data_IF_212249602069
#
_entry.id   IF_212249602069
#
_cell.length_a   1.000
_cell.length_b   1.000
_cell.length_c   1.000
_cell.angle_alpha   90.00
_cell.angle_beta   90.00
_cell.angle_gamma   90.00
#
_symmetry.space_group_name_H-M   'P 1'
#
loop_
_entity.id
_entity.type
_entity.pdbx_description
1 polymer ?
#
# COMPACT_ATOMS: atom_id res chain seq x y z
N UNK A 1 -20.99 35.01 -7.63
CA UNK A 1 -19.90 34.53 -6.56
C UNK A 1 -18.91 35.64 -7.12
N UNK A 2 -18.65 36.51 -5.68
CA UNK A 2 -17.35 37.13 -5.35
C UNK A 2 -16.39 36.30 -4.66
N UNK A 3 -15.33 36.48 -6.35
CA UNK A 3 -13.83 35.35 -5.67
C UNK A 3 -13.26 35.79 -4.35
N UNK A 4 -13.81 34.83 -3.75
CA UNK A 4 -12.57 35.37 -2.22
C UNK A 4 -11.23 35.21 -2.32
N UNK A 5 -10.75 36.59 -2.11
CA UNK A 5 -9.78 36.87 -2.38
C UNK A 5 -8.71 36.21 -1.12
N UNK A 6 -7.94 35.20 -1.33
CA UNK A 6 -7.62 34.25 -0.23
C UNK A 6 -5.71 35.10 0.08
N UNK A 7 -5.54 35.50 1.29
CA UNK A 7 -4.21 36.30 1.37
C UNK A 7 -2.79 35.63 0.69
N UNK A 8 -2.05 36.18 0.34
CA UNK A 8 -0.43 35.64 -0.07
C UNK A 8 0.41 35.01 0.93
N UNK A 9 -0.21 35.04 2.22
CA UNK A 9 0.79 34.57 3.48
C UNK A 9 -0.10 33.17 3.57
N UNK A 10 -1.42 32.57 2.90
CA UNK A 10 -1.96 31.34 2.68
C UNK A 10 -1.19 30.84 1.36
N UNK A 11 -0.46 29.15 1.90
CA UNK A 11 -0.01 27.95 0.96
C UNK A 11 -0.94 27.48 0.60
N UNK A 12 -1.48 27.47 -0.79
CA UNK A 12 -2.17 26.28 -1.14
C UNK A 12 -2.10 24.67 -0.59
N UNK A 13 -2.95 24.15 0.07
CA UNK A 13 -2.58 22.39 -0.12
C UNK A 13 -3.05 22.12 -0.94
N UNK A 14 -4.42 22.02 -1.30
CA UNK A 14 -4.96 22.04 -2.47
C UNK A 14 -5.18 23.27 -3.84
N UNK A 15 -4.87 22.98 -4.03
CA UNK A 15 -4.73 24.42 -5.74
C UNK A 15 -6.23 25.05 -5.52
N UNK A 16 -7.06 26.05 -5.51
CA UNK A 16 -7.98 26.84 -5.87
C UNK A 16 -9.13 25.82 -4.86
N UNK A 17 -8.76 25.51 -3.35
CA UNK A 17 -9.52 24.61 -2.76
C UNK A 17 -9.14 24.84 -0.83
N UNK A 18 -7.86 24.92 -0.83
CA UNK A 18 -7.54 24.45 0.82
C UNK A 18 -6.18 25.50 0.83
N UNK A 19 -6.22 26.18 1.75
CA UNK A 19 -5.40 26.79 2.07
C UNK A 19 -4.90 26.83 3.48
N UNK A 20 -3.50 26.61 3.79
CA UNK A 20 -2.79 26.85 5.05
C UNK A 20 -2.42 28.04 5.26
N UNK A 21 -1.93 28.08 6.79
CA UNK A 21 -1.23 29.71 7.07
C UNK A 21 -0.99 28.90 8.59
N UNK A 22 0.42 28.80 8.81
CA UNK A 22 1.31 28.63 10.29
C UNK A 22 0.91 29.50 10.99
N UNK A 23 0.57 29.87 12.22
CA UNK A 23 0.42 30.93 13.30
C UNK A 23 1.62 30.72 14.00
N UNK A 24 1.56 29.17 14.50
CA UNK A 24 2.78 29.23 15.41
C UNK A 24 3.26 27.20 14.98
N UNK A 25 4.50 27.28 14.64
CA UNK A 25 4.89 26.20 14.26
C UNK A 25 4.89 25.08 15.34
N UNK A 26 4.52 23.53 15.08
CA UNK A 26 5.07 22.50 15.94
C UNK A 26 6.02 21.73 16.14
N UNK A 27 6.64 21.05 16.88
CA UNK A 27 7.96 20.54 17.16
C UNK A 27 7.69 18.93 17.14
N UNK A 28 6.75 18.46 17.18
CA UNK A 28 6.87 17.27 17.14
C UNK A 28 6.14 16.49 15.70
N UNK A 29 5.90 15.56 15.71
CA UNK A 29 5.35 14.63 14.84
C UNK A 29 4.12 14.66 13.74
N UNK A 30 4.07 14.78 12.75
CA UNK A 30 2.97 14.49 11.77
C UNK A 30 1.90 12.98 11.91
N UNK A 31 0.95 13.75 11.79
CA UNK A 31 -0.43 12.18 11.76
C UNK A 31 -0.30 11.73 10.53
N UNK A 32 -0.06 10.27 10.53
CA UNK A 32 -0.24 9.48 9.32
C UNK A 32 -2.13 9.16 9.11
N UNK A 33 -2.48 8.43 8.12
CA UNK A 33 -3.74 7.95 7.75
C UNK A 33 -4.21 7.09 8.76
N UNK A 34 -5.57 7.49 9.04
CA UNK A 34 -6.32 6.69 10.31
C UNK A 34 -5.74 6.71 11.19
N UNK A 35 -4.84 7.65 11.58
CA UNK A 35 -4.76 8.61 13.29
C UNK A 35 -5.43 8.37 13.89
N UNK A 36 -6.24 8.92 14.70
CA UNK A 36 -6.82 9.17 16.09
C UNK A 36 -6.17 10.93 16.20
N UNK A 37 -6.90 11.98 15.46
CA UNK A 37 -6.14 13.34 16.13
C UNK A 37 -6.75 13.67 17.33
N UNK A 38 -6.35 14.63 17.91
CA UNK A 38 -6.63 15.34 18.88
C UNK A 38 -6.40 17.13 18.70
N UNK A 39 -7.40 17.74 18.56
CA UNK A 39 -7.03 18.81 18.37
C UNK A 39 -8.33 20.18 19.20
N UNK A 40 -7.72 21.16 19.26
CA UNK A 40 -8.52 22.58 19.59
C UNK A 40 -8.51 23.31 18.36
N UNK A 41 -10.04 23.77 18.22
CA UNK A 41 -10.31 24.20 17.28
C UNK A 41 -11.09 26.08 17.49
N UNK A 42 -11.49 27.13 16.52
CA UNK A 42 -12.03 27.86 16.21
C UNK A 42 -12.39 27.93 14.66
N UNK A 43 -13.79 28.15 14.64
CA UNK A 43 -14.14 27.88 13.37
C UNK A 43 -15.24 28.91 13.12
N UNK A 44 -14.92 30.16 12.48
CA UNK A 44 -15.62 31.31 11.50
C UNK A 44 -15.50 31.56 10.28
N UNK A 45 -16.57 31.96 9.70
CA UNK A 45 -17.10 32.26 8.32
C UNK A 45 -15.93 32.94 7.48
N UNK A 46 -15.25 32.78 6.87
CA UNK A 46 -14.18 33.82 5.96
C UNK A 46 -14.64 34.93 5.85
N UNK A 47 -15.55 35.12 5.41
CA UNK A 47 -16.58 36.80 4.48
C UNK A 47 -16.43 37.68 5.96
N UNK A 48 -16.80 37.61 7.25
CA UNK A 48 -16.97 38.22 8.30
C UNK A 48 -16.88 37.90 9.48
N UNK A 49 -16.05 36.80 9.79
CA UNK A 49 -15.40 36.55 10.70
C UNK A 49 -16.43 35.85 12.02
N UNK A 50 -17.42 35.59 11.35
CA UNK A 50 -18.39 35.09 12.46
C UNK A 50 -18.12 33.73 13.12
N UNK A 51 -18.29 33.44 14.07
CA UNK A 51 -17.99 32.30 14.84
C UNK A 51 -18.82 31.48 15.07
N UNK A 52 -19.24 29.78 14.24
CA UNK A 52 -19.67 29.26 14.40
C UNK A 52 -20.13 27.95 15.21
N UNK A 53 -18.68 27.62 15.43
CA UNK A 53 -17.77 26.77 16.50
C UNK A 53 -16.80 26.86 17.32
N UNK A 54 -16.40 26.60 18.30
CA UNK A 54 -15.33 26.88 18.94
C UNK A 54 -15.27 25.25 20.03
N UNK A 55 -14.24 24.60 19.90
CA UNK A 55 -13.45 23.25 21.00
C UNK A 55 -13.27 23.91 22.13
N UNK A 56 -12.85 25.24 22.46
CA UNK A 56 -11.87 25.72 23.71
C UNK A 56 -13.38 26.47 24.30
N UNK A 57 -14.38 26.57 23.34
CA UNK A 57 -15.33 27.47 24.07
C UNK A 57 -16.08 26.33 24.72
N UNK A 58 -16.36 24.79 24.51
CA UNK A 58 -16.67 23.56 25.13
C UNK A 58 -15.55 23.26 25.98
N UNK A 59 -14.25 23.65 26.46
CA UNK A 59 -13.28 23.21 27.14
C UNK A 59 -13.44 21.67 27.01
N UNK A 60 -13.16 21.40 25.79
CA UNK A 60 -12.96 20.01 25.36
C UNK A 60 -12.69 19.93 23.82
N UNK A 61 -11.48 18.96 24.00
CA UNK A 61 -10.74 19.39 22.53
C UNK A 61 -11.28 18.05 21.46
N UNK A 62 -11.19 18.28 20.00
CA UNK A 62 -11.90 17.36 19.40
C UNK A 62 -11.47 16.23 18.93
N UNK A 63 -11.37 15.36 18.92
CA UNK A 63 -11.26 13.67 18.70
C UNK A 63 -11.80 13.70 17.60
N UNK A 64 -11.14 13.06 15.95
CA UNK A 64 -11.36 12.12 15.01
C UNK A 64 -10.29 11.61 14.12
N UNK A 65 -10.95 10.51 13.47
CA UNK A 65 -9.86 9.73 12.52
C UNK A 65 -9.81 10.74 11.61
N UNK A 66 -8.24 10.84 10.89
CA UNK A 66 -7.35 11.20 10.16
C UNK A 66 -7.49 10.35 8.78
N UNK A 67 -8.85 11.09 7.84
CA UNK A 67 -7.92 10.86 6.49
C UNK A 67 -9.47 9.81 6.17
N UNK A 68 -10.19 9.12 6.57
CA UNK A 68 -11.80 8.64 6.51
C UNK A 68 -12.88 9.09 6.32
N UNK A 69 -13.04 10.49 6.18
CA UNK A 69 -14.05 11.18 5.92
C UNK A 69 -14.92 11.40 7.08
N UNK A 70 -14.74 11.16 8.18
CA UNK A 70 -15.58 11.66 9.37
C UNK A 70 -15.73 13.48 9.38
N UNK A 71 -15.04 13.97 8.95
CA UNK A 71 -15.31 15.59 9.24
C UNK A 71 -14.96 15.58 7.51
N UNK A 72 -15.32 17.37 7.36
CA UNK A 72 -15.10 17.98 5.98
C UNK A 72 -13.40 17.67 5.26
N UNK A 73 -13.49 17.66 4.03
CA UNK A 73 -12.25 17.80 3.41
C UNK A 73 -11.07 18.54 3.70
N UNK A 74 -11.89 19.42 3.98
CA UNK A 74 -10.76 20.48 4.43
C UNK A 74 -9.59 20.24 5.56
N UNK A 75 -10.58 19.10 6.69
CA UNK A 75 -9.75 19.10 7.95
C UNK A 75 -8.90 17.77 7.20
N UNK A 76 -9.58 16.71 6.52
CA UNK A 76 -9.04 15.58 6.47
C UNK A 76 -7.55 15.94 5.43
N UNK A 77 -7.33 17.13 4.91
CA UNK A 77 -6.02 17.06 3.83
C UNK A 77 -5.48 18.35 4.40
N UNK A 78 -6.20 19.19 5.64
CA UNK A 78 -5.15 20.47 6.10
C UNK A 78 -4.91 19.96 7.26
N UNK A 79 -5.29 19.09 8.58
CA UNK A 79 -4.37 18.57 9.73
C UNK A 79 -3.31 17.48 9.47
N UNK A 80 -3.85 16.61 8.39
CA UNK A 80 -2.51 15.57 7.73
C UNK A 80 -0.98 16.68 7.24
N UNK A 81 -1.45 17.84 7.16
CA UNK A 81 0.26 18.53 6.86
C UNK A 81 0.57 19.29 8.30
N UNK A 82 0.00 18.85 9.56
CA UNK A 82 0.51 19.63 10.65
C UNK A 82 1.19 18.57 11.98
N UNK A 83 2.47 19.88 12.22
CA UNK A 83 2.88 19.06 13.36
C UNK A 83 2.16 18.77 14.46
N UNK A 84 2.16 17.92 15.33
CA UNK A 84 2.04 18.33 17.16
C UNK A 84 2.46 19.54 17.56
N UNK A 85 1.98 20.31 18.16
CA UNK A 85 2.32 21.57 18.92
C UNK A 85 1.84 22.83 17.81
N UNK A 86 2.04 22.11 16.62
CA UNK A 86 1.03 23.66 15.56
C UNK A 86 -0.18 24.09 15.69
N UNK A 87 -0.18 25.55 15.61
CA UNK A 87 -1.19 26.30 15.58
C UNK A 87 -1.19 26.81 14.19
N UNK A 88 -2.43 26.44 13.09
CA UNK A 88 -2.52 27.05 11.87
C UNK A 88 -3.94 27.60 11.56
N UNK A 89 -3.92 28.34 10.78
CA UNK A 89 -5.50 28.53 10.23
C UNK A 89 -5.41 27.78 8.64
N UNK A 90 -6.56 27.32 8.80
CA UNK A 90 -7.07 26.42 7.43
C UNK A 90 -8.52 26.94 7.00
N UNK A 91 -8.41 27.63 5.28
CA UNK A 91 -9.14 28.39 4.91
C UNK A 91 -9.81 27.00 3.83
N UNK A 92 -10.88 26.62 4.04
CA UNK A 92 -11.64 25.93 2.91
C UNK A 92 -12.64 26.20 2.43
N UNK A 93 -12.46 26.19 1.08
CA UNK A 93 -13.74 26.37 0.32
C UNK A 93 -14.43 25.57 0.16
N UNK A 94 -16.08 26.02 0.00
CA UNK A 94 -17.33 25.34 -0.32
C UNK A 94 -17.33 24.10 -0.27
N UNK A 95 -16.74 23.43 -1.51
CA UNK A 95 -16.54 22.18 -2.01
C UNK A 95 -15.72 21.27 -0.84
N UNK A 96 -14.78 21.60 -0.40
CA UNK A 96 -14.18 21.20 0.59
C UNK A 96 -14.68 21.24 2.58
N UNK A 97 -15.65 22.26 2.32
CA UNK A 97 -16.26 22.63 3.94
C UNK A 97 -17.46 21.48 3.65
N UNK A 98 -18.76 22.99 4.15
CA UNK A 98 -20.27 22.23 3.80
C UNK A 98 -20.65 22.07 2.22
N UNK A 99 -20.40 22.73 1.43
CA UNK A 99 -20.73 22.33 -0.07
C UNK A 99 -22.15 23.51 -0.14
N UNK A 100 -22.74 23.41 -1.15
CA UNK A 100 -24.09 24.13 -1.51
C UNK A 100 -25.15 24.23 -0.95
N UNK A 101 -24.92 22.88 0.07
CA UNK A 101 -26.37 22.94 1.72
C UNK A 101 -25.73 23.84 2.52
N UNK A 102 -24.59 23.80 2.55
CA UNK A 102 -24.09 24.19 4.31
C UNK A 102 -24.45 23.93 5.63
N UNK A 103 -24.52 24.27 6.52
CA UNK A 103 -24.99 23.58 7.83
C UNK A 103 -25.85 24.92 8.56
N UNK A 104 -27.42 24.98 8.03
CA UNK A 104 -28.05 25.52 8.27
C UNK A 104 -28.39 25.64 10.09
N UNK A 105 -28.81 26.85 11.11
CA UNK A 105 -28.57 28.23 10.78
C UNK A 105 -27.38 28.67 11.09
N UNK A 106 -26.21 28.06 11.13
CA UNK A 106 -24.82 28.63 11.67
C UNK A 106 -24.23 28.97 10.31
N UNK A 107 -23.99 28.29 8.91
CA UNK A 107 -23.34 28.05 7.94
C UNK A 107 -23.88 27.82 6.85
N UNK A 108 -24.07 28.88 5.94
CA UNK A 108 -25.23 29.65 4.83
C UNK A 108 -24.75 28.26 4.25
N UNK A 109 -25.46 28.30 2.54
CA UNK A 109 -24.72 27.35 1.51
C UNK A 109 -23.70 28.14 0.88
N UNK A 110 -22.82 27.36 0.50
CA UNK A 110 -21.43 28.13 -0.64
C UNK A 110 -20.85 28.76 0.58
N UNK A 111 -20.58 28.66 1.79
CA UNK A 111 -19.55 29.41 3.04
C UNK A 111 -18.16 28.91 2.71
N UNK A 112 -17.50 29.83 2.07
CA UNK A 112 -15.76 29.71 2.69
C UNK A 112 -15.61 29.72 4.00
N UNK A 113 -14.93 28.92 4.47
CA UNK A 113 -14.54 28.53 6.01
C UNK A 113 -13.24 28.73 6.58
N UNK A 114 -12.93 29.33 7.76
CA UNK A 114 -11.88 29.67 8.04
C UNK A 114 -11.84 29.01 10.05
N UNK A 115 -10.81 28.08 9.92
CA UNK A 115 -10.50 27.45 10.85
C UNK A 115 -9.29 28.03 11.60
N UNK A 116 -8.93 28.29 12.70
CA UNK A 116 -7.69 28.08 13.39
C UNK A 116 -7.34 27.16 14.40
N UNK A 117 -6.77 26.06 14.08
CA UNK A 117 -6.42 24.54 14.35
C UNK A 117 -5.24 24.39 15.44
N UNK A 118 -5.40 23.90 16.38
CA UNK A 118 -4.12 23.66 17.02
C UNK A 118 -4.02 22.28 17.09
N UNK A 119 -3.03 21.27 16.81
CA UNK A 119 -2.91 19.94 16.52
C UNK A 119 -2.11 19.45 17.93
N UNK A 120 -2.63 19.04 19.16
CA UNK A 120 -2.95 18.77 20.31
C UNK A 120 -1.54 17.34 20.37
N UNK A 121 -2.15 16.26 19.54
CA UNK A 121 -2.02 14.90 19.86
C UNK A 121 -2.07 13.93 18.76
N UNK A 122 -1.55 12.86 18.66
CA UNK A 122 -2.24 11.87 17.78
C UNK A 122 -1.80 10.55 18.24
N UNK A 123 -2.70 9.62 17.67
CA UNK A 123 -2.70 8.42 18.35
C UNK A 123 -2.24 7.35 16.79
N UNK A 124 -1.42 6.82 16.32
CA UNK A 124 -1.13 6.23 15.25
C UNK A 124 -1.65 5.26 15.36
N UNK A 125 -2.37 4.14 14.10
CA UNK A 125 -2.80 2.94 13.78
C UNK A 125 -2.41 1.93 14.30
N UNK A 126 -2.56 1.19 14.89
CA UNK A 126 -1.79 0.02 15.18
C UNK A 126 -1.11 -0.87 13.74
N UNK A 127 -1.82 -0.88 12.64
CA UNK A 127 -1.27 -1.31 11.28
C UNK A 127 -0.62 -0.51 10.59
N UNK A 128 0.12 0.89 11.46
CA UNK A 128 0.92 1.88 10.17
C UNK A 128 2.36 0.77 9.86
N UNK A 129 2.80 1.55 8.69
CA UNK A 129 3.76 0.98 8.24
C UNK A 129 5.31 0.89 8.72
N UNK A 130 5.43 1.47 9.97
CA UNK A 130 6.75 0.77 10.84
C UNK A 130 6.37 -0.36 11.32
N UNK A 131 5.15 -0.54 11.70
CA UNK A 131 4.71 -1.67 12.43
C UNK A 131 4.54 -3.34 11.14
N UNK A 132 3.99 -2.95 10.34
CA UNK A 132 3.78 -3.49 9.10
C UNK A 132 5.32 -4.52 9.24
N UNK A 133 6.35 -3.38 8.56
CA UNK A 133 7.91 -3.70 8.33
C UNK A 133 8.09 -4.40 8.99
N UNK A 134 8.19 -4.31 10.56
CA UNK A 134 8.66 -5.53 11.44
C UNK A 134 8.40 -6.65 11.96
N UNK A 135 6.66 -6.63 11.61
CA UNK A 135 6.13 -7.92 11.53
C UNK A 135 6.32 -8.75 10.10
N UNK A 136 6.65 -8.12 9.29
CA UNK A 136 6.73 -8.88 7.68
C UNK A 136 7.97 -9.30 8.39
N UNK A 137 9.18 -8.30 8.48
CA UNK A 137 10.39 -9.17 8.94
C UNK A 137 10.54 -10.54 9.74
N UNK A 138 9.87 -10.66 10.50
CA UNK A 138 9.71 -11.35 11.93
C UNK A 138 9.15 -12.91 11.14
N UNK A 139 7.81 -12.39 9.92
CA UNK A 139 7.03 -13.40 9.20
C UNK A 139 8.39 -14.18 8.18
N UNK A 140 9.04 -13.28 7.41
CA UNK A 140 10.23 -14.06 6.49
C UNK A 140 10.86 -14.59 7.37
N UNK A 141 11.38 -14.65 8.96
CA UNK A 141 12.42 -15.54 9.39
C UNK A 141 11.67 -16.60 10.22
N UNK A 142 10.40 -16.27 10.64
CA UNK A 142 9.21 -17.44 11.17
C UNK A 142 9.70 -18.50 9.69
N UNK A 143 9.25 -17.86 8.33
CA UNK A 143 9.05 -18.57 7.37
C UNK A 143 10.18 -19.68 6.99
N UNK A 144 11.67 -18.60 6.97
CA UNK A 144 13.13 -19.42 7.19
C UNK A 144 13.22 -20.44 7.60
N UNK A 145 12.96 -20.22 8.86
CA UNK A 145 13.01 -21.63 10.27
C UNK A 145 12.12 -22.59 9.78
N UNK A 146 10.88 -22.33 9.46
CA UNK A 146 9.97 -23.33 9.16
C UNK A 146 10.25 -24.05 8.00
N UNK A 147 10.69 -23.60 6.67
CA UNK A 147 11.12 -24.05 5.65
C UNK A 147 12.55 -25.07 5.86
N UNK A 148 13.29 -24.63 6.47
CA UNK A 148 14.75 -25.27 6.86
C UNK A 148 14.51 -26.55 7.56
N UNK A 149 13.20 -26.81 8.36
CA UNK A 149 12.83 -27.51 9.21
C UNK A 149 11.80 -28.95 8.75
N UNK A 150 11.66 -28.07 7.03
CA UNK A 150 10.71 -29.27 6.21
C UNK A 150 9.66 -29.12 6.37
N UNK A 151 8.67 -28.24 7.29
CA UNK A 151 7.44 -27.30 7.59
C UNK A 151 7.23 -26.54 6.89
N UNK A 152 7.08 -26.97 5.55
CA UNK A 152 6.82 -26.30 3.76
C UNK A 152 5.57 -25.71 4.17
N UNK A 153 4.43 -25.93 4.89
CA UNK A 153 3.27 -25.03 5.02
C UNK A 153 3.19 -23.95 5.70
N UNK A 154 3.82 -24.75 6.55
CA UNK A 154 4.23 -23.29 7.96
C UNK A 154 4.74 -22.29 7.14
N UNK A 155 6.08 -22.42 6.48
CA UNK A 155 6.52 -21.75 5.91
C UNK A 155 6.13 -20.58 5.22
N UNK A 156 5.13 -21.64 3.80
CA UNK A 156 4.40 -20.76 3.11
C UNK A 156 2.96 -19.72 3.65
N UNK A 157 2.50 -20.35 4.73
CA UNK A 157 1.80 -19.53 5.38
C UNK A 157 2.36 -18.16 6.18
N UNK A 158 4.11 -18.37 6.44
CA UNK A 158 4.58 -17.43 7.53
C UNK A 158 4.98 -16.26 6.17
N UNK A 159 5.33 -16.77 5.38
CA UNK A 159 5.90 -16.01 4.23
C UNK A 159 4.57 -14.88 3.25
N UNK A 160 3.58 -16.09 3.93
CA UNK A 160 2.07 -14.93 2.83
C UNK A 160 1.65 -13.96 3.67
N UNK A 161 1.69 -14.52 5.05
CA UNK A 161 1.45 -13.31 5.77
C UNK A 161 2.06 -12.26 5.80
N UNK A 162 3.50 -11.95 5.88
CA UNK A 162 4.51 -11.27 5.85
C UNK A 162 4.61 -10.30 4.64
N UNK A 163 4.17 -11.14 3.44
CA UNK A 163 3.80 -9.96 1.76
C UNK A 163 2.77 -10.02 1.87
N UNK A 164 1.22 -10.45 2.47
CA UNK A 164 -0.14 -9.90 2.76
C UNK A 164 0.16 -8.14 3.21
N UNK A 165 0.98 -8.18 4.53
CA UNK A 165 1.28 -7.07 5.51
C UNK A 165 1.80 -5.99 4.53
N UNK A 166 2.52 -6.30 3.17
CA UNK A 166 3.35 -5.52 2.57
C UNK A 166 2.38 -4.40 1.30
N UNK A 167 1.41 -5.45 1.18
CA UNK A 167 0.38 -4.93 0.29
C UNK A 167 -0.08 -3.58 -0.16
N UNK A 168 -0.57 -3.38 0.84
CA UNK A 168 -0.42 -1.87 0.91
C UNK A 168 0.32 -0.88 2.16
N UNK A 169 0.46 0.32 2.19
CA UNK A 169 1.63 0.45 3.12
C UNK A 169 0.82 2.46 2.74
N UNK A 170 -0.15 2.46 3.18
CA UNK A 170 -0.37 3.65 3.47
C UNK A 170 -0.35 4.50 4.44
N UNK A 171 0.21 6.06 4.28
CA UNK A 171 0.99 6.74 5.17
C UNK A 171 2.51 6.20 5.10
N UNK A 172 2.86 5.46 4.34
CA UNK A 172 4.33 4.93 4.63
C UNK A 172 5.53 6.14 3.65
N UNK A 173 6.38 6.44 4.71
CA UNK A 173 7.32 7.73 3.83
C UNK A 173 8.10 6.62 3.04
N UNK A 174 9.00 7.63 1.54
CA UNK A 174 9.58 7.23 1.16
C UNK A 174 10.71 6.08 1.29
N UNK A 175 11.77 6.15 2.54
CA UNK A 175 12.39 5.18 2.80
C UNK A 175 11.74 4.19 3.11
N UNK A 176 10.49 3.91 3.39
CA UNK A 176 9.76 2.74 3.83
C UNK A 176 9.18 1.98 3.27
N UNK A 177 8.51 2.65 1.64
CA UNK A 177 8.67 2.14 0.78
C UNK A 177 9.78 1.42 -0.27
N UNK A 178 11.02 2.24 -0.04
CA UNK A 178 11.75 1.95 -0.90
C UNK A 178 12.73 0.50 0.18
N UNK A 179 12.24 0.62 1.62
CA UNK A 179 12.28 -0.82 2.11
C UNK A 179 11.56 -1.99 1.62
N UNK A 180 10.39 -1.83 1.61
CA UNK A 180 9.03 -2.79 1.99
C UNK A 180 8.12 -3.21 0.44
N UNK A 181 9.08 -3.09 -0.54
CA UNK A 181 8.59 -3.10 -1.90
C UNK A 181 10.33 -4.85 -2.23
N UNK A 182 11.56 -4.43 -2.01
CA UNK A 182 12.31 -5.58 -2.21
C UNK A 182 12.26 -6.88 -0.85
N UNK A 183 11.26 -6.46 0.62
CA UNK A 183 11.24 -7.52 1.05
C UNK A 183 9.92 -7.90 0.74
N UNK A 184 9.20 -7.49 0.05
CA UNK A 184 7.73 -7.92 -0.14
C UNK A 184 8.13 -9.17 -1.70
N UNK A 185 8.98 -8.60 -2.55
CA UNK A 185 9.64 -9.80 -3.39
C UNK A 185 10.25 -10.65 -2.80
N UNK A 186 11.06 -10.65 -2.02
CA UNK A 186 11.86 -11.61 -1.11
C UNK A 186 10.78 -12.54 -0.56
N UNK A 187 9.88 -11.96 0.22
CA UNK A 187 8.79 -12.86 0.83
C UNK A 187 7.90 -13.61 -0.77
N UNK A 188 7.58 -12.81 -0.75
CA UNK A 188 6.63 -13.93 -2.49
C UNK A 188 8.00 -14.92 -3.55
N UNK A 189 8.85 -14.75 -3.53
CA UNK A 189 9.91 -15.73 -3.65
C UNK A 189 9.86 -16.77 -3.14
N UNK A 190 10.08 -16.76 -1.77
CA UNK A 190 10.28 -17.84 -0.68
C UNK A 190 8.86 -18.49 -0.60
N UNK A 191 7.84 -18.02 -1.16
CA UNK A 191 6.45 -18.18 -0.63
C UNK A 191 6.48 -19.74 -1.94
N UNK A 192 6.87 -18.72 -3.37
CA UNK A 192 6.85 -19.99 -4.13
C UNK A 192 7.55 -20.87 -4.17
N UNK A 193 8.81 -20.52 -3.50
CA UNK A 193 9.47 -22.13 -3.49
C UNK A 193 8.93 -22.75 -2.37
N UNK A 194 8.26 -22.46 -1.26
CA UNK A 194 7.78 -23.67 -0.30
C UNK A 194 6.29 -24.06 -1.14
N UNK A 195 5.82 -23.37 -1.94
CA UNK A 195 4.99 -24.18 -2.92
C UNK A 195 5.03 -25.20 -3.75
N UNK A 196 6.77 -24.72 -4.47
CA UNK A 196 7.01 -25.85 -5.53
C UNK A 196 7.38 -27.23 -4.44
N UNK A 197 7.87 -27.06 -3.19
CA UNK A 197 8.31 -28.08 -2.24
C UNK A 197 6.88 -28.99 -1.76
N UNK A 198 6.00 -28.11 -2.05
CA UNK A 198 4.35 -28.82 -1.61
C UNK A 198 3.71 -28.97 -3.23
N UNK A 199 4.46 -29.67 -4.07
CA UNK A 199 4.15 -29.58 -5.17
C UNK A 199 2.58 -28.80 -5.78
N UNK A 200 2.38 -27.87 -4.66
CA UNK A 200 1.33 -26.99 -5.46
C UNK A 200 1.58 -25.36 -6.37
N UNK A 201 1.82 -26.29 -7.04
CA UNK A 201 2.12 -25.57 -9.09
C UNK A 201 1.79 -24.25 -9.45
N UNK A 202 0.46 -24.26 -9.15
CA UNK A 202 -0.38 -23.10 -9.50
C UNK A 202 -0.09 -22.24 -8.40
N UNK A 203 -0.31 -22.31 -6.95
CA UNK A 203 -0.36 -20.94 -6.01
C UNK A 203 1.23 -20.59 -6.38
N UNK A 204 2.31 -21.33 -6.67
CA UNK A 204 3.51 -21.10 -6.88
C UNK A 204 4.06 -20.07 -8.15
N UNK A 205 3.27 -20.32 -9.59
CA UNK A 205 3.74 -19.35 -10.29
C UNK A 205 2.33 -18.29 -10.10
N UNK A 206 1.32 -18.28 -9.36
CA UNK A 206 0.81 -17.29 -8.66
C UNK A 206 1.84 -15.94 -7.60
N UNK A 207 2.43 -16.43 -6.96
CA UNK A 207 3.53 -15.46 -6.19
C UNK A 207 4.24 -15.74 -7.11
N UNK A 208 5.25 -16.22 -7.93
CA UNK A 208 6.05 -15.52 -9.17
C UNK A 208 5.66 -14.56 -9.45
N UNK A 209 4.47 -14.31 -10.43
CA UNK A 209 3.84 -13.74 -11.07
C UNK A 209 3.43 -12.29 -10.41
N UNK A 210 3.16 -12.30 -8.83
CA UNK A 210 2.88 -10.81 -8.60
C UNK A 210 4.18 -10.73 -8.32
N UNK A 211 5.81 -11.33 -8.16
CA UNK A 211 7.01 -11.02 -7.48
C UNK A 211 7.54 -10.21 -8.86
N UNK A 212 6.85 -10.61 -9.66
CA UNK A 212 7.38 -10.32 -11.17
C UNK A 212 6.94 -9.06 -11.26
N UNK A 213 5.76 -8.61 -11.01
CA UNK A 213 4.81 -7.16 -11.53
C UNK A 213 5.62 -6.40 -10.39
N UNK A 214 6.37 -6.46 -9.18
CA UNK A 214 7.02 -5.84 -8.87
C UNK A 214 8.45 -5.63 -9.31
N UNK A 215 9.37 -6.69 -9.41
CA UNK A 215 10.82 -6.98 -9.88
C UNK A 215 10.53 -7.74 -11.54
N UNK A 216 10.61 -7.17 -12.34
CA UNK A 216 10.49 -8.49 -13.55
C UNK A 216 11.54 -8.76 -14.15
N UNK A 217 12.39 -8.40 -13.56
CA UNK A 217 14.05 -8.75 -13.83
C UNK A 217 14.80 -9.79 -13.04
N UNK A 218 13.95 -10.28 -11.98
CA UNK A 218 14.36 -11.09 -10.95
C UNK A 218 14.14 -12.39 -11.10
N UNK A 219 15.70 -12.74 -11.37
CA UNK A 219 15.89 -14.12 -11.86
C UNK A 219 16.07 -15.43 -11.23
N UNK A 220 15.92 -15.26 -10.25
CA UNK A 220 15.38 -16.82 -9.11
C UNK A 220 14.09 -16.79 -9.23
N UNK A 221 13.16 -15.63 -9.41
CA UNK A 221 11.58 -16.03 -9.32
C UNK A 221 11.09 -16.19 -11.45
N UNK A 222 12.04 -15.55 -11.92
CA UNK A 222 12.14 -16.35 -12.80
C UNK A 222 11.71 -18.08 -13.31
N UNK A 223 13.33 -17.92 -12.77
CA UNK A 223 13.67 -19.52 -12.88
C UNK A 223 12.31 -20.44 -11.97
N UNK A 224 11.89 -20.30 -10.68
CA UNK A 224 10.67 -20.11 -10.02
C UNK A 224 9.55 -20.49 -10.72
N UNK A 225 9.20 -19.72 -11.49
CA UNK A 225 7.84 -19.60 -12.15
C UNK A 225 8.31 -20.84 -13.38
N UNK A 226 8.82 -20.82 -14.39
CA UNK A 226 9.47 -21.89 -14.91
C UNK A 226 9.31 -23.21 -14.58
N UNK A 227 9.83 -23.61 -13.46
CA UNK A 227 9.16 -24.90 -12.86
C UNK A 227 7.73 -24.74 -12.64
N UNK A 228 7.74 -23.88 -11.93
CA UNK A 228 5.64 -24.00 -11.99
C UNK A 228 4.65 -24.66 -12.91
N UNK A 229 5.65 -23.85 -14.12
CA UNK A 229 4.32 -23.43 -15.31
C UNK A 229 5.08 -25.37 -15.58
N UNK A 230 6.40 -25.85 -15.83
CA UNK A 230 6.60 -27.06 -15.67
C UNK A 230 5.77 -28.23 -15.25
N UNK A 231 5.34 -27.90 -13.95
CA UNK A 231 4.53 -28.94 -12.98
C UNK A 231 3.02 -28.51 -13.36
N UNK A 232 2.97 -27.81 -14.20
CA UNK A 232 1.63 -27.57 -15.15
C UNK A 232 1.28 -28.14 -15.92
N UNK A 233 2.06 -28.49 -16.62
CA UNK A 233 2.79 -29.07 -18.11
C UNK A 233 2.13 -27.89 -19.01
N UNK A 234 2.25 -26.38 -18.35
CA UNK A 234 2.09 -25.52 -19.30
C UNK A 234 3.32 -24.98 -20.10
N UNK A 235 3.58 -26.26 -21.10
CA UNK A 235 5.60 -26.44 -21.60
C UNK A 235 5.37 -25.19 -22.27
N UNK A 236 4.33 -24.17 -22.98
CA UNK A 236 4.92 -22.89 -23.63
C UNK A 236 5.14 -22.49 -23.09
N UNK A 237 4.57 -22.00 -21.93
CA UNK A 237 5.18 -21.13 -20.95
C UNK A 237 6.20 -21.01 -19.99
N UNK A 238 6.65 -22.59 -20.25
CA UNK A 238 7.48 -22.84 -19.45
C UNK A 238 9.02 -22.38 -20.32
N UNK A 239 8.22 -22.93 -21.31
CA UNK A 239 9.69 -22.04 -22.41
C UNK A 239 10.17 -20.46 -22.79
N UNK A 240 9.14 -19.92 -22.91
CA UNK A 240 8.84 -18.74 -22.64
C UNK A 240 9.73 -18.11 -21.53
N UNK A 241 9.46 -18.31 -20.07
CA UNK A 241 9.87 -17.97 -19.33
C UNK A 241 11.45 -18.22 -18.97
N UNK A 242 11.54 -19.67 -19.43
CA UNK A 242 13.37 -20.16 -19.13
C UNK A 242 13.98 -19.09 -20.51
N UNK A 243 13.20 -18.59 -21.58
CA UNK A 243 14.41 -17.92 -22.34
C UNK A 243 14.55 -16.96 -21.88
N UNK A 244 13.37 -16.02 -21.39
CA UNK A 244 13.39 -15.24 -20.80
C UNK A 244 14.89 -14.68 -19.82
N UNK A 245 14.71 -15.58 -18.98
CA UNK A 245 15.82 -16.02 -17.71
C UNK A 245 17.20 -15.88 -18.24
N UNK A 246 17.62 -16.48 -19.28
CA UNK A 246 18.45 -16.90 -20.65
C UNK A 246 19.02 -15.54 -20.66
N UNK A 247 18.15 -14.51 -21.27
CA UNK A 247 18.30 -13.29 -21.53
C UNK A 247 18.76 -12.11 -20.73
N UNK A 248 18.45 -12.39 -19.40
CA UNK A 248 18.76 -11.82 -18.18
C UNK A 248 20.01 -12.31 -18.00
N UNK A 249 19.72 -13.61 -17.66
CA UNK A 249 21.45 -14.34 -17.49
C UNK A 249 21.70 -15.18 -18.76
N UNK A 250 22.63 -14.18 -19.32
CA UNK A 250 23.47 -15.71 -20.45
C UNK A 250 24.22 -16.81 -19.85
N UNK A 251 24.36 -17.53 -20.24
CA UNK A 251 24.71 -19.18 -19.93
C UNK A 251 24.71 -19.68 -18.43
N UNK A 252 23.72 -19.33 -18.05
CA UNK A 252 23.22 -19.63 -16.33
C UNK A 252 22.59 -21.33 -16.75
N UNK A 253 23.31 -21.89 -15.93
CA UNK A 253 23.53 -23.23 -15.86
C UNK A 253 22.09 -24.29 -15.61
N UNK A 254 21.54 -23.17 -14.53
CA UNK A 254 20.49 -24.22 -13.94
C UNK A 254 19.58 -23.64 -15.09
N UNK A 255 19.58 -22.68 -15.87
CA UNK A 255 17.99 -22.06 -16.55
C UNK A 255 18.17 -23.44 -18.11
N UNK A 256 19.47 -23.17 -18.48
CA UNK A 256 20.07 -24.31 -19.31
C UNK A 256 19.91 -25.66 -19.19
N UNK A 257 19.60 -26.15 -18.20
CA UNK A 257 19.36 -27.77 -17.36
C UNK A 257 18.09 -27.48 -17.71
N UNK A 258 16.86 -26.87 -16.99
CA UNK A 258 15.92 -26.98 -16.88
C UNK A 258 15.18 -26.91 -18.61
N UNK A 259 16.12 -26.11 -19.16
CA UNK A 259 15.27 -26.00 -20.72
C UNK A 259 15.42 -27.44 -21.06
N UNK A 260 16.08 -28.02 -21.45
CA UNK A 260 16.62 -29.04 -21.69
C UNK A 260 15.52 -30.12 -20.31
N UNK A 261 15.41 -30.07 -19.30
CA UNK A 261 14.18 -30.88 -18.52
C UNK A 261 12.42 -30.65 -19.32
N UNK A 262 12.18 -29.57 -19.79
CA UNK A 262 10.97 -29.13 -19.96
C UNK A 262 10.74 -29.70 -21.85
N UNK A 263 11.72 -29.62 -22.46
CA UNK A 263 11.81 -29.94 -23.96
C UNK A 263 11.26 -31.54 -23.89
N UNK A 264 12.17 -32.29 -22.73
CA UNK A 264 11.75 -34.01 -22.76
C UNK A 264 10.48 -34.15 -21.86
N UNK A 265 10.38 -33.60 -21.15
CA UNK A 265 8.65 -33.68 -20.55
C UNK A 265 7.92 -33.54 -21.58
N UNK A 266 8.01 -32.26 -22.34
CA UNK A 266 7.12 -32.02 -23.34
C UNK A 266 7.16 -33.23 -24.44
N UNK A 267 7.89 -34.09 -24.94
CA UNK A 267 7.88 -35.39 -25.44
C UNK A 267 7.19 -36.09 -25.17
N UNK A 268 7.51 -36.56 -24.00
CA UNK A 268 6.95 -37.96 -23.06
C UNK A 268 5.47 -37.40 -23.12
N UNK A 269 5.17 -36.42 -22.86
CA UNK A 269 3.56 -35.55 -22.90
C UNK A 269 3.08 -36.27 -23.94
N UNK A 270 3.26 -35.59 -25.22
CA UNK A 270 2.69 -35.93 -26.56
C UNK A 270 2.97 -37.11 -26.56
N UNK A 271 4.08 -37.99 -26.58
CA UNK A 271 4.19 -39.72 -26.73
C UNK A 271 3.11 -40.10 -26.21
N UNK A 272 2.41 -39.93 -25.05
CA UNK A 272 1.55 -40.64 -23.84
C UNK A 272 0.13 -40.06 -24.40
N UNK A 273 -0.15 -38.69 -24.75
CA UNK A 273 -1.20 -38.32 -25.95
C UNK A 273 -1.08 -39.04 -26.52
N UNK A 274 -0.78 -39.40 -27.94
CA UNK A 274 -0.82 -40.28 -28.89
C UNK A 274 -0.97 -41.57 -28.80
N UNK A 275 -0.36 -42.05 -28.08
CA UNK A 275 -0.44 -43.62 -27.49
C UNK A 275 -1.84 -43.36 -26.88
N UNK A 276 -2.38 -42.90 -26.22
CA UNK A 276 -4.06 -43.09 -25.43
C UNK A 276 -5.16 -42.92 -26.66
N UNK A 277 -4.77 -41.63 -27.91
CA UNK A 277 -6.18 -41.99 -28.87
C UNK A 277 -5.85 -43.12 -29.77
N UNK A 278 -4.46 -43.76 -30.08
CA UNK A 278 -3.94 -45.05 -30.56
C UNK A 278 -5.11 -45.85 -29.59
N UNK A 279 -5.50 -46.10 -28.67
CA UNK A 279 -5.69 -47.44 -27.97
C UNK A 279 -7.35 -46.91 -27.91
N UNK A 280 -7.66 -45.65 -27.80
CA UNK A 280 -9.44 -45.70 -28.13
C UNK A 280 -9.89 -45.50 -29.20
N UNK A 281 -9.18 -45.98 -30.29
CA UNK A 281 -9.62 -46.10 -31.98
C UNK A 281 -9.67 -47.60 -31.98
N UNK A 282 -9.32 -48.38 -31.34
CA UNK A 282 -9.16 -49.88 -31.49
C UNK A 282 -10.51 -50.28 -30.61
#
# INVERSE_FOLDING_TARGET
>A
MTDVIIPEDYVPIVEGKLWKKILREGDGEQPIHKSNVNVHYVGTLFTNGDKFDSSRDRNSAFNFKLGVGQVIKGWDEGVKTMKVGELAELVCSPEYAYGATGSPPKIPGNSTLKFEVELLSFQEPADNPTSKLAIAKKKKDQGNASFKDGNNEAAAQAYKDGADLLKEMDGATEEQLQESGPLRVALLANLAQAYLKLKDNAKAAEACQIALDLQPDHIKVNYRLAQAYLGLSEFKLAKETVQHGLELAPGDAAFTSLQSVIVAKEAEFKKKEKDMYSKMFK
#
